data_IF_983169390279
#
_entry.id   IF_983169390279
#
_cell.length_a   1.000
_cell.length_b   1.000
_cell.length_c   1.000
_cell.angle_alpha   90.00
_cell.angle_beta   90.00
_cell.angle_gamma   90.00
#
_symmetry.space_group_name_H-M   'P 1'
#
loop_
_entity.id
_entity.type
_entity.pdbx_description
1 polymer ?
#
# COMPACT_ATOMS: atom_id res chain seq x y z
N UNK A 1 23.43 16.88 -9.51
CA UNK A 1 22.38 16.45 -10.16
C UNK A 1 20.69 16.34 -10.03
N UNK A 2 20.08 15.90 -11.04
CA UNK A 2 18.47 15.69 -10.39
C UNK A 2 18.17 14.32 -10.52
N UNK A 3 18.16 13.86 -9.21
CA UNK A 3 17.75 12.68 -8.89
C UNK A 3 16.61 11.99 -9.71
N UNK A 4 16.53 10.74 -9.29
CA UNK A 4 15.47 9.98 -10.78
C UNK A 4 14.93 8.80 -9.41
N UNK A 5 13.70 9.17 -9.01
CA UNK A 5 12.95 7.90 -8.40
C UNK A 5 11.73 7.39 -8.74
N UNK A 6 11.79 6.25 -7.99
CA UNK A 6 10.13 5.12 -8.42
C UNK A 6 9.45 5.26 -6.87
N UNK A 7 8.39 5.84 -6.91
CA UNK A 7 7.44 5.28 -6.31
C UNK A 7 6.29 4.40 -5.87
N UNK A 8 6.22 3.34 -5.44
CA UNK A 8 5.11 2.55 -5.53
C UNK A 8 4.29 3.10 -3.98
N UNK A 9 3.04 3.61 -4.50
CA UNK A 9 2.29 4.01 -3.46
C UNK A 9 1.35 3.12 -3.26
N UNK A 10 1.40 2.05 -2.76
CA UNK A 10 0.54 1.24 -1.92
C UNK A 10 -0.56 1.18 -1.57
N UNK A 11 -1.29 0.45 -1.27
CA UNK A 11 -2.78 0.45 -0.31
C UNK A 11 -2.13 0.27 0.93
N UNK A 12 -1.17 -0.84 1.16
CA UNK A 12 -0.51 -1.76 2.14
C UNK A 12 0.47 -0.98 2.49
N UNK A 13 1.90 -0.53 1.80
CA UNK A 13 3.28 -0.39 2.27
C UNK A 13 3.31 0.81 0.82
N UNK A 14 4.42 1.76 0.92
CA UNK A 14 5.16 2.43 0.13
C UNK A 14 6.62 2.31 0.37
N UNK A 15 6.96 2.01 -1.18
CA UNK A 15 8.33 1.62 -1.90
C UNK A 15 8.78 3.03 -2.62
N UNK A 16 10.01 3.53 -2.47
CA UNK A 16 11.20 4.27 -2.83
C UNK A 16 11.99 4.04 -3.42
N UNK A 17 12.34 3.68 -4.75
CA UNK A 17 13.75 3.34 -5.16
C UNK A 17 14.33 4.28 -6.05
N UNK A 18 15.35 4.32 -5.55
CA UNK A 18 16.29 5.83 -6.14
C UNK A 18 17.67 5.00 -7.11
N UNK A 19 17.22 5.92 -8.38
CA UNK A 19 18.25 5.66 -9.46
C UNK A 19 19.94 5.27 -8.64
N UNK A 20 20.21 4.22 -8.83
CA UNK A 20 21.85 3.74 -8.73
C UNK A 20 21.58 3.34 -7.59
N UNK A 21 21.15 3.36 -6.24
CA UNK A 21 20.87 3.35 -5.28
C UNK A 21 19.99 2.49 -4.42
N UNK A 22 19.15 1.58 -5.25
CA UNK A 22 18.34 0.99 -5.37
C UNK A 22 17.08 1.08 -4.60
N UNK A 23 16.34 -0.03 -3.21
CA UNK A 23 15.26 0.43 -2.90
C UNK A 23 15.62 1.51 -1.40
N UNK A 24 15.37 2.49 -0.92
CA UNK A 24 16.38 3.32 0.04
C UNK A 24 15.03 3.41 1.40
N UNK A 25 13.81 3.38 1.30
CA UNK A 25 12.07 3.03 1.68
C UNK A 25 11.28 1.71 1.62
N UNK A 26 11.11 1.45 2.22
CA UNK A 26 9.72 0.59 2.48
C UNK A 26 8.94 0.58 4.10
N UNK A 27 7.73 1.49 3.78
CA UNK A 27 7.13 1.62 4.78
C UNK A 27 5.87 1.72 4.98
N UNK A 28 4.88 1.09 5.81
CA UNK A 28 3.50 1.14 5.92
C UNK A 28 2.73 2.11 5.59
N UNK A 29 1.97 1.97 4.95
CA UNK A 29 1.01 3.12 3.91
C UNK A 29 0.16 3.54 5.03
N UNK A 30 0.33 4.73 5.76
CA UNK A 30 0.02 5.32 7.09
C UNK A 30 0.70 6.57 7.91
N UNK A 31 -0.34 7.04 7.63
CA UNK A 31 0.39 8.35 8.77
C UNK A 31 -0.66 8.39 9.96
N UNK A 32 -0.32 8.84 11.45
CA UNK A 32 -0.97 9.09 11.91
C UNK A 32 -0.91 10.88 12.44
N UNK A 33 -2.25 10.88 12.42
CA UNK A 33 -2.57 12.80 12.51
C UNK A 33 -2.83 12.82 13.78
N UNK A 34 -2.94 13.97 14.08
CA UNK A 34 -3.71 14.41 15.53
C UNK A 34 -4.94 15.42 15.29
N UNK A 35 -6.14 14.54 14.84
CA UNK A 35 -7.31 14.64 14.53
C UNK A 35 -7.98 16.11 14.92
N UNK A 36 -7.46 16.88 15.78
CA UNK A 36 -8.01 18.06 16.21
C UNK A 36 -6.96 19.60 15.53
N UNK A 37 -6.11 19.13 15.61
CA UNK A 37 -4.35 20.12 14.67
C UNK A 37 -4.52 20.00 13.51
N UNK A 38 -4.65 18.84 12.76
CA UNK A 38 -4.47 17.73 11.39
C UNK A 38 -2.99 18.03 11.59
N UNK A 39 -2.47 18.02 12.36
CA UNK A 39 -0.61 17.72 12.69
C UNK A 39 -0.47 16.22 12.48
N UNK A 40 0.73 16.20 11.50
CA UNK A 40 1.28 14.67 11.16
C UNK A 40 1.74 14.43 12.18
N UNK A 41 1.85 13.64 13.18
CA UNK A 41 2.98 12.92 13.93
C UNK A 41 3.55 12.12 14.17
N UNK A 42 3.34 11.00 12.85
CA UNK A 42 4.44 9.79 12.31
C UNK A 42 3.95 9.50 10.50
N UNK A 43 4.69 8.75 10.57
CA UNK A 43 4.74 8.30 8.91
C UNK A 43 5.32 7.04 8.96
N UNK A 44 4.52 5.87 8.44
CA UNK A 44 5.42 4.44 7.95
C UNK A 44 5.10 3.29 9.32
N UNK A 45 6.55 2.80 10.07
CA UNK A 45 6.73 2.26 10.56
C UNK A 45 5.93 2.48 11.95
N UNK A 46 6.26 4.05 12.23
CA UNK A 46 5.61 4.89 13.75
C UNK A 46 4.46 5.03 13.97
N UNK A 47 3.79 5.09 12.85
CA UNK A 47 2.51 5.51 12.58
C UNK A 47 1.80 4.21 12.70
N UNK A 48 2.40 3.06 12.38
CA UNK A 48 1.82 1.37 12.39
C UNK A 48 1.48 1.23 13.72
N UNK A 49 2.73 1.59 14.14
CA UNK A 49 2.90 1.43 16.10
C UNK A 49 1.53 1.86 16.47
N UNK A 50 1.15 2.68 16.64
CA UNK A 50 0.57 3.93 16.96
C UNK A 50 -1.59 3.00 16.65
N UNK A 51 -1.62 2.11 15.84
CA UNK A 51 -3.07 1.89 15.22
C UNK A 51 -3.27 0.91 17.19
N UNK A 52 -4.54 1.62 17.13
CA UNK A 52 -5.49 0.81 18.56
C UNK A 52 -4.34 1.00 19.77
N UNK A 53 -3.61 1.61 19.82
CA UNK A 53 -2.61 2.35 20.71
C UNK A 53 -2.24 3.60 21.23
N UNK A 54 -3.26 4.09 20.78
CA UNK A 54 -2.53 5.80 21.01
C UNK A 54 -4.43 6.37 21.51
N UNK A 55 -4.64 7.79 22.08
CA UNK A 55 -5.58 8.33 22.40
C UNK A 55 -6.83 8.30 21.37
N UNK A 56 -8.17 8.70 21.24
CA UNK A 56 -8.74 8.63 20.30
C UNK A 56 -8.93 10.22 19.28
N UNK A 57 -8.01 11.19 19.83
CA UNK A 57 -7.82 12.31 18.99
C UNK A 57 -6.17 12.05 18.10
N UNK A 58 -5.84 10.52 17.91
CA UNK A 58 -4.43 10.18 17.13
C UNK A 58 -5.42 10.00 16.12
N UNK A 59 -5.23 9.73 15.17
CA UNK A 59 -6.09 9.18 14.18
C UNK A 59 -5.08 8.54 13.31
N UNK A 60 -4.53 6.89 12.58
CA UNK A 60 -4.17 6.71 12.20
C UNK A 60 -5.11 6.30 10.77
N UNK A 61 -4.33 7.25 9.55
CA UNK A 61 -5.25 7.04 7.89
C UNK A 61 -4.11 7.02 6.98
N UNK A 62 -4.85 5.96 6.17
CA UNK A 62 -4.33 5.61 5.17
C UNK A 62 -4.29 7.01 3.77
N UNK A 63 -3.49 7.14 2.87
CA UNK A 63 -3.92 7.69 1.91
C UNK A 63 -4.54 7.22 0.42
N UNK A 64 -4.32 5.95 0.89
CA UNK A 64 -5.15 5.24 -0.43
C UNK A 64 -6.07 4.16 0.26
N UNK A 65 -7.28 3.55 -0.75
CA UNK A 65 -8.39 2.63 -0.07
C UNK A 65 -8.16 1.83 -1.50
N UNK A 66 -8.34 0.76 -1.69
CA UNK A 66 -8.65 0.13 -2.37
C UNK A 66 -8.20 0.57 -4.18
N UNK A 67 -6.94 0.89 -3.57
CA UNK A 67 -6.35 1.49 -5.12
C UNK A 67 -6.11 3.03 -5.60
N UNK A 68 -7.47 3.73 -4.72
CA UNK A 68 -7.51 5.12 -5.23
C UNK A 68 -7.11 5.95 -4.08
N UNK A 69 -6.89 7.21 -4.36
CA UNK A 69 -6.86 8.21 -3.35
C UNK A 69 -8.08 8.75 -2.90
N UNK A 70 -8.34 8.60 -1.38
CA UNK A 70 -9.58 8.80 -0.98
C UNK A 70 -9.22 10.00 -0.21
N UNK A 71 -7.79 10.73 -0.13
CA UNK A 71 -7.89 11.96 0.74
C UNK A 71 -6.62 12.93 0.16
N UNK A 72 -6.26 13.57 -0.88
CA UNK A 72 -5.08 14.35 -1.44
C UNK A 72 -4.51 15.03 -0.72
N UNK A 73 -4.95 15.80 0.57
CA UNK A 73 -4.52 16.55 1.09
C UNK A 73 -3.20 15.66 2.12
N UNK A 74 -3.98 14.36 2.55
CA UNK A 74 -3.00 13.36 3.07
C UNK A 74 -2.05 12.64 2.17
N UNK A 75 -2.50 12.65 0.85
CA UNK A 75 -1.52 11.48 -0.10
C UNK A 75 -0.02 12.32 -0.21
N UNK A 76 -0.67 14.00 -0.37
CA UNK A 76 0.05 15.25 -0.82
C UNK A 76 1.36 15.12 0.14
N UNK A 77 0.90 15.35 1.71
CA UNK A 77 1.78 14.98 2.66
C UNK A 77 2.70 14.21 2.42
N UNK A 78 2.03 13.04 2.60
CA UNK A 78 3.00 11.78 2.52
C UNK A 78 3.90 11.56 1.24
N UNK A 79 3.49 11.92 0.19
CA UNK A 79 5.04 12.03 -1.17
C UNK A 79 5.79 12.98 -0.42
N UNK A 80 5.20 14.17 -0.06
CA UNK A 80 6.44 15.28 0.56
C UNK A 80 7.22 14.62 1.69
N UNK A 81 6.79 14.02 2.88
CA UNK A 81 7.70 13.55 4.04
C UNK A 81 8.41 12.54 3.30
N UNK A 82 8.03 11.40 2.29
CA UNK A 82 8.56 10.17 1.74
C UNK A 82 9.93 11.22 1.20
N UNK A 83 9.49 12.07 0.22
CA UNK A 83 10.82 12.90 -0.78
C UNK A 83 11.59 13.34 0.05
N UNK A 84 11.30 14.44 1.56
CA UNK A 84 12.15 14.49 2.92
C UNK A 84 13.17 13.56 3.25
N UNK A 85 12.18 12.51 3.65
CA UNK A 85 13.27 11.33 4.00
C UNK A 85 14.18 10.69 3.36
N UNK A 86 13.88 10.83 1.65
CA UNK A 86 15.25 10.55 1.28
C UNK A 86 16.20 11.92 0.34
N UNK A 87 16.17 12.51 1.58
CA UNK A 87 17.24 14.10 1.19
C UNK A 87 17.03 15.09 -0.20
N UNK A 88 15.43 14.68 -0.24
CA UNK A 88 14.96 16.07 -1.14
C UNK A 88 14.69 17.35 -0.14
N UNK A 89 15.12 18.23 -0.96
CA UNK A 89 14.77 19.78 -0.89
C UNK A 89 14.36 20.44 -1.83
N UNK A 90 14.57 22.04 -1.51
CA UNK A 90 13.95 23.08 -2.46
C UNK A 90 15.30 22.65 -3.77
N UNK A 91 16.67 22.64 -3.45
CA UNK A 91 17.62 22.95 -4.27
C UNK A 91 17.69 21.27 -5.28
N UNK A 92 17.54 20.18 -5.05
CA UNK A 92 17.49 18.84 -5.55
C UNK A 92 16.34 18.22 -6.19
N UNK A 93 15.57 19.00 -6.75
CA UNK A 93 13.82 18.35 -7.06
C UNK A 93 14.25 17.38 -8.01
N UNK A 94 13.56 16.20 -7.53
CA UNK A 94 13.62 14.98 -8.60
C UNK A 94 12.94 15.00 -9.40
N UNK A 95 12.92 14.23 -10.06
CA UNK A 95 11.78 13.53 -11.16
C UNK A 95 11.20 12.22 -10.99
N UNK A 96 9.95 12.31 -10.89
CA UNK A 96 9.33 10.55 -10.02
C UNK A 96 8.69 9.96 -11.25
N UNK A 97 8.79 8.99 -10.65
CA UNK A 97 7.85 7.71 -11.38
C UNK A 97 6.58 6.96 -10.59
N UNK A 98 5.56 6.93 -11.29
CA UNK A 98 4.50 6.40 -9.61
C UNK A 98 4.25 5.51 -10.13
N UNK A 99 3.83 4.18 -9.58
CA UNK A 99 3.51 2.92 -10.04
C UNK A 99 1.91 3.27 -9.07
N UNK A 100 0.72 3.36 -10.15
CA UNK A 100 -0.62 3.34 -10.09
C UNK A 100 -1.42 1.78 -10.53
N UNK A 101 -2.65 1.55 -10.01
CA UNK A 101 -3.22 0.57 -10.13
C UNK A 101 -3.91 1.08 -11.31
N UNK A 102 -4.12 -0.27 -12.05
CA UNK A 102 -4.69 -0.23 -13.45
C UNK A 102 -6.06 0.52 -13.85
N UNK A 103 -6.64 0.48 -12.52
CA UNK A 103 -8.05 1.04 -12.93
C UNK A 103 -7.87 2.42 -12.37
N UNK A 104 -7.39 3.05 -12.33
CA UNK A 104 -7.30 4.32 -11.95
C UNK A 104 -8.13 5.16 -12.31
N UNK A 105 -8.73 5.99 -12.25
CA UNK A 105 -9.68 6.87 -12.61
C UNK A 105 -8.71 8.28 -13.63
N UNK A 106 -8.85 8.83 -14.66
CA UNK A 106 -8.38 10.29 -15.00
C UNK A 106 -7.80 10.98 -14.25
N UNK A 107 -9.15 11.37 -13.12
CA UNK A 107 -9.32 12.37 -12.01
C UNK A 107 -8.04 11.92 -11.24
N UNK A 108 -8.14 10.61 -10.90
CA UNK A 108 -7.18 10.06 -9.92
C UNK A 108 -5.64 9.81 -10.12
N UNK A 109 -5.32 9.68 -11.77
CA UNK A 109 -4.44 10.09 -12.05
C UNK A 109 -3.47 11.68 -12.30
N UNK A 110 -4.72 12.23 -12.07
CA UNK A 110 -3.96 13.97 -12.49
C UNK A 110 -3.96 14.10 -10.59
N UNK A 111 -4.71 13.79 -9.66
CA UNK A 111 -4.11 14.01 -8.15
C UNK A 111 -3.03 13.30 -7.80
N UNK A 112 -2.82 12.04 -8.57
CA UNK A 112 -1.47 11.75 -7.99
C UNK A 112 -0.02 12.18 -8.57
N UNK A 113 -0.33 13.09 -9.45
CA UNK A 113 1.10 13.66 -10.74
C UNK A 113 0.63 14.73 -9.86
N UNK A 114 -0.27 15.56 -9.43
CA UNK A 114 -0.10 16.74 -8.60
C UNK A 114 0.22 16.92 -7.84
N UNK A 115 -0.09 15.90 -6.75
CA UNK A 115 0.30 16.27 -5.16
C UNK A 115 2.19 15.30 -5.25
N UNK A 116 2.27 14.71 -6.62
CA UNK A 116 3.62 14.22 -6.39
C UNK A 116 4.41 15.65 -6.56
N UNK A 117 3.86 16.70 -7.45
CA UNK A 117 4.54 17.87 -8.14
C UNK A 117 4.28 18.86 -7.04
N UNK A 118 3.34 19.15 -6.52
CA UNK A 118 3.19 19.76 -4.98
C UNK A 118 4.17 19.40 -3.55
N UNK A 119 4.50 17.89 -3.71
CA UNK A 119 5.37 17.10 -2.91
C UNK A 119 6.61 17.73 -2.89
N UNK A 120 7.26 18.06 -4.22
CA UNK A 120 8.62 18.58 -4.44
C UNK A 120 9.16 18.02 -5.79
N UNK A 121 8.61 17.46 -6.18
CA UNK A 121 8.75 16.91 -8.18
C UNK A 121 8.69 17.66 -8.66
N UNK A 122 10.16 17.79 -9.70
CA UNK A 122 9.99 18.32 -11.00
C UNK A 122 9.42 17.98 -11.91
N UNK A 123 8.90 16.44 -12.29
CA UNK A 123 8.35 15.60 -13.23
C UNK A 123 7.86 14.97 -12.25
N UNK A 124 6.45 14.36 -12.84
CA UNK A 124 6.15 13.35 -12.29
C UNK A 124 5.29 12.34 -13.28
N UNK A 125 5.24 11.18 -13.47
CA UNK A 125 5.34 10.27 -14.59
C UNK A 125 4.35 8.99 -14.26
N UNK A 126 3.27 8.26 -14.29
CA UNK A 126 2.46 7.05 -13.90
C UNK A 126 3.29 5.97 -14.62
N UNK A 127 3.13 4.98 -13.96
CA UNK A 127 3.13 3.97 -14.56
C UNK A 127 2.34 2.76 -14.00
N UNK A 128 1.61 1.75 -14.71
CA UNK A 128 0.64 0.55 -14.54
C UNK A 128 1.42 -0.20 -13.41
N UNK A 129 0.85 -0.66 -12.37
CA UNK A 129 0.88 -1.55 -11.33
C UNK A 129 2.03 -3.01 -12.18
N UNK A 130 1.11 -3.73 -13.10
CA UNK A 130 1.50 -4.65 -13.19
C UNK A 130 2.36 -4.95 -14.36
N UNK A 131 2.84 -3.00 -15.46
CA UNK A 131 3.84 -2.88 -16.14
C UNK A 131 5.09 -3.04 -15.22
N UNK A 132 5.23 -2.05 -13.86
CA UNK A 132 6.19 -2.20 -13.22
C UNK A 132 6.41 -3.57 -12.64
N UNK A 133 5.26 -4.45 -12.16
CA UNK A 133 6.02 -5.40 -11.54
C UNK A 133 5.95 -6.45 -12.60
N UNK A 134 5.88 -6.70 -14.01
CA UNK A 134 6.26 -7.20 -14.95
C UNK A 134 8.07 -7.28 -15.42
N UNK A 135 8.06 -6.00 -15.28
CA UNK A 135 9.98 -5.29 -15.08
C UNK A 135 10.19 -5.77 -14.22
N UNK A 136 10.05 -5.59 -12.88
CA UNK A 136 10.66 -5.74 -11.73
C UNK A 136 10.30 -7.48 -11.77
N UNK A 137 9.72 -8.14 -12.11
CA UNK A 137 10.21 -9.56 -12.57
C UNK A 137 11.20 -10.38 -13.41
N UNK A 138 11.52 -9.01 -14.83
CA UNK A 138 12.61 -9.73 -15.62
C UNK A 138 11.59 -10.05 -16.82
N UNK A 139 10.22 -9.94 -16.99
CA UNK A 139 10.12 -10.99 -17.64
C UNK A 139 9.93 -9.96 -19.11
N UNK A 140 10.10 -10.69 -20.62
CA UNK A 140 10.45 -9.76 -21.73
C UNK A 140 9.43 -9.19 -22.55
N UNK A 141 8.82 -8.26 -21.40
CA UNK A 141 7.10 -8.16 -22.19
C UNK A 141 7.19 -7.08 -23.47
N UNK A 142 8.75 -6.60 -24.42
CA UNK A 142 8.95 -6.05 -25.27
C UNK A 142 8.60 -6.91 -26.38
N UNK A 143 8.82 -8.36 -26.08
CA UNK A 143 8.94 -9.38 -27.69
C UNK A 143 7.10 -9.62 -27.77
N UNK A 144 7.02 -10.59 -28.88
CA UNK A 144 5.64 -11.08 -29.63
C UNK A 144 5.45 -12.11 -28.31
N UNK A 145 5.40 -12.12 -27.41
CA UNK A 145 4.63 -12.83 -26.34
C UNK A 145 4.14 -12.53 -25.29
N UNK A 146 2.50 -13.28 -25.08
CA UNK A 146 2.00 -12.66 -23.69
C UNK A 146 2.75 -12.86 -22.39
N UNK A 147 2.68 -11.51 -21.32
CA UNK A 147 3.37 -12.53 -20.25
C UNK A 147 1.45 -12.49 -19.58
N UNK A 148 1.28 -12.71 -18.71
CA UNK A 148 0.16 -12.77 -17.71
C UNK A 148 0.77 -12.77 -16.30
N UNK A 149 0.84 -11.61 -15.93
CA UNK A 149 1.39 -10.82 -14.42
C UNK A 149 -0.55 -10.71 -13.59
N UNK A 150 -0.57 -11.49 -12.17
CA UNK A 150 -1.61 -11.01 -11.18
C UNK A 150 -0.95 -10.64 -10.19
N UNK A 151 -0.97 -9.40 -9.71
CA UNK A 151 -0.41 -8.60 -8.71
C UNK A 151 -1.73 -8.92 -7.67
N UNK A 152 -1.45 -9.05 -6.38
CA UNK A 152 -2.11 -9.18 -5.72
C UNK A 152 -2.11 -8.24 -4.12
N UNK A 153 -2.42 -7.01 -4.26
CA UNK A 153 -2.29 -5.57 -3.17
C UNK A 153 -3.06 -5.95 -1.79
N UNK A 154 -2.70 -4.87 -1.40
CA UNK A 154 -3.58 -4.31 -0.11
C UNK A 154 -4.61 -4.13 -0.21
N UNK A 155 -5.37 -3.73 -1.08
CA UNK A 155 -7.12 -3.05 -1.56
C UNK A 155 -6.89 -3.59 -2.69
N UNK A 156 -6.06 -3.87 -3.60
CA UNK A 156 -7.05 -4.33 -5.18
C UNK A 156 -5.91 -5.80 -5.87
N UNK A 157 -6.48 -6.46 -6.75
CA UNK A 157 -6.00 -7.26 -7.06
C UNK A 157 -6.03 -7.41 -8.74
N UNK A 158 -5.30 -7.06 -9.82
CA UNK A 158 -4.82 -6.96 -10.98
C UNK A 158 -4.12 -8.11 -11.49
N UNK A 159 -4.82 -8.46 -12.97
CA UNK A 159 -4.19 -9.30 -13.67
C UNK A 159 -4.39 -8.64 -15.07
N UNK A 160 -3.13 -8.74 -15.72
CA UNK A 160 -2.41 -7.83 -17.22
C UNK A 160 -1.76 -9.10 -17.82
N UNK A 161 -2.73 -8.95 -19.30
CA UNK A 161 -1.81 -9.42 -20.68
C UNK A 161 -0.93 -8.86 -20.71
N UNK A 162 0.04 -9.01 -21.08
CA UNK A 162 1.64 -7.68 -21.86
C UNK A 162 2.15 -8.33 -22.83
N UNK A 163 2.32 -7.77 -24.02
CA UNK A 163 3.12 -8.37 -25.12
C UNK A 163 3.70 -6.85 -25.81
N UNK A 164 4.44 -7.05 -26.17
CA UNK A 164 5.23 -5.69 -27.27
C UNK A 164 5.12 -4.46 -26.61
N UNK A 165 5.56 -4.57 -25.32
CA UNK A 165 5.11 -3.23 -24.29
C UNK A 165 4.36 -3.43 -24.15
N UNK A 166 2.76 -3.28 -24.54
CA UNK A 166 1.98 -2.82 -24.35
C UNK A 166 1.18 -3.84 -23.55
N UNK A 167 -0.19 -2.87 -22.59
CA UNK A 167 -1.22 -4.08 -22.02
C UNK A 167 -2.24 -4.44 -22.79
N UNK A 168 -2.26 -5.60 -23.09
CA UNK A 168 -3.12 -6.12 -24.03
C UNK A 168 -4.46 -6.03 -23.35
N UNK A 169 -4.73 -6.83 -22.37
CA UNK A 169 -5.78 -7.18 -21.36
C UNK A 169 -5.81 -6.81 -20.18
N UNK A 170 -6.79 -6.59 -19.22
CA UNK A 170 -6.17 -6.01 -18.21
C UNK A 170 -7.93 -6.43 -17.50
N UNK A 171 -7.36 -6.86 -16.33
CA UNK A 171 -8.88 -7.08 -15.01
C UNK A 171 -8.53 -6.46 -13.84
N UNK A 172 -9.19 -5.92 -13.00
CA UNK A 172 -9.18 -5.33 -11.86
C UNK A 172 -9.97 -5.54 -10.80
N UNK A 173 -9.99 -5.83 -9.66
CA UNK A 173 -10.77 -6.36 -8.92
C UNK A 173 -10.79 -5.11 -7.99
N UNK A 174 -11.49 -4.83 -6.48
CA UNK A 174 -10.92 -4.38 -5.64
C UNK A 174 -10.99 -4.67 -4.01
N UNK A 175 -10.60 -5.94 -4.37
CA UNK A 175 -10.54 -7.16 -3.45
C UNK A 175 -8.86 -7.43 -3.30
N UNK A 176 -8.36 -7.10 -1.88
CA UNK A 176 -7.19 -7.32 -1.66
C UNK A 176 -6.39 -8.43 -0.16
N UNK A 177 -5.43 -7.98 -0.04
CA UNK A 177 -5.14 -8.48 1.49
C UNK A 177 -5.76 -8.13 2.78
N UNK A 178 -6.53 -6.77 2.32
CA UNK A 178 -7.08 -6.21 3.94
C UNK A 178 -8.34 -7.00 3.60
N UNK A 179 -8.90 -7.47 2.62
CA UNK A 179 -10.72 -8.39 2.35
C UNK A 179 -10.17 -9.43 3.23
N UNK A 180 -8.85 -10.19 2.87
CA UNK A 180 -8.45 -11.14 3.74
C UNK A 180 -8.82 -10.84 5.29
N UNK A 181 -7.71 -9.98 5.29
CA UNK A 181 -7.61 -9.44 7.14
C UNK A 181 -9.09 -9.17 7.64
N UNK A 182 -10.40 -8.67 6.81
CA UNK A 182 -10.97 -8.79 7.34
C UNK A 182 -12.30 -9.97 7.55
N UNK A 183 -12.14 -10.62 6.66
CA UNK A 183 -12.38 -11.78 6.38
C UNK A 183 -12.03 -13.04 8.08
N UNK A 184 -11.06 -13.04 8.48
CA UNK A 184 -10.49 -13.47 9.34
C UNK A 184 -10.97 -12.85 10.55
N UNK A 185 -11.20 -11.64 10.86
CA UNK A 185 -11.89 -10.71 11.82
C UNK A 185 -13.03 -10.98 11.96
N UNK A 186 -13.45 -11.24 10.42
CA UNK A 186 -15.27 -11.82 10.92
C UNK A 186 -15.34 -13.27 11.17
N UNK A 187 -14.41 -14.44 11.30
CA UNK A 187 -14.43 -15.75 11.39
C UNK A 187 -14.60 -15.75 12.78
N UNK A 188 -13.37 -15.04 13.24
CA UNK A 188 -12.65 -15.21 14.80
C UNK A 188 -13.89 -14.55 15.82
N UNK A 189 -14.56 -13.36 14.99
CA UNK A 189 -15.88 -13.14 16.01
C UNK A 189 -17.10 -14.40 16.10
N UNK A 190 -17.05 -14.77 14.87
CA UNK A 190 -18.26 -15.11 14.98
C UNK A 190 -18.48 -16.95 15.70
N UNK A 191 -17.02 -17.47 15.43
CA UNK A 191 -16.85 -18.96 15.71
C UNK A 191 -16.54 -18.79 17.44
N UNK A 192 -15.46 -17.72 18.08
CA UNK A 192 -15.19 -17.45 19.30
C UNK A 192 -15.35 -16.50 20.13
N UNK A 193 -16.70 -15.50 19.35
CA UNK A 193 -16.62 -14.87 20.32
C UNK A 193 -15.53 -13.38 20.67
N UNK A 194 -14.78 -13.56 19.99
CA UNK A 194 -13.76 -12.63 20.35
C UNK A 194 -13.36 -11.54 19.11
N UNK A 195 -13.40 -10.27 19.17
CA UNK A 195 -12.87 -9.15 18.20
C UNK A 195 -11.26 -9.14 18.55
N UNK A 196 -10.88 -9.07 17.33
CA UNK A 196 -9.37 -8.61 17.38
C UNK A 196 -9.45 -7.67 16.06
N UNK A 197 -7.84 -6.89 16.17
CA UNK A 197 -7.31 -5.52 15.50
C UNK A 197 -7.16 -5.77 13.87
N UNK A 198 -7.05 -5.32 13.16
CA UNK A 198 -6.52 -5.59 11.49
C UNK A 198 -4.90 -6.10 12.03
N UNK A 199 -4.23 -5.39 12.94
CA UNK A 199 -2.59 -6.00 13.04
C UNK A 199 -2.85 -7.92 13.42
N UNK A 200 -3.75 -8.29 14.39
CA UNK A 200 -3.89 -9.56 14.61
C UNK A 200 -4.27 -10.27 13.49
N UNK A 201 -5.41 -9.70 12.83
CA UNK A 201 -5.69 -10.37 11.70
C UNK A 201 -4.55 -10.41 10.61
N UNK A 202 -3.79 -9.39 10.15
CA UNK A 202 -2.82 -9.59 9.05
C UNK A 202 -1.53 -10.32 10.01
N UNK A 203 -1.10 -10.88 11.03
CA UNK A 203 -0.33 -11.54 11.88
C UNK A 203 -0.71 -13.05 11.66
N UNK A 204 -2.03 -13.37 11.64
CA UNK A 204 -2.47 -14.65 11.52
C UNK A 204 -2.49 -14.76 10.19
N UNK A 205 -2.85 -13.91 9.21
CA UNK A 205 -2.55 -14.22 7.80
C UNK A 205 -1.37 -14.95 7.42
N UNK A 206 -0.55 -13.98 8.35
CA UNK A 206 1.07 -13.97 7.45
C UNK A 206 1.52 -15.36 7.93
N UNK A 207 1.28 -15.96 8.82
CA UNK A 207 1.32 -16.91 9.92
C UNK A 207 0.70 -18.25 9.44
N UNK A 208 -0.16 -18.31 9.40
CA UNK A 208 -1.28 -19.52 9.30
C UNK A 208 -1.77 -19.62 7.58
N UNK A 209 -1.75 -18.58 7.27
CA UNK A 209 -3.18 -18.57 6.18
C UNK A 209 -2.05 -19.39 4.72
N UNK A 210 -3.35 -20.19 4.31
CA UNK A 210 -3.24 -21.00 3.16
C UNK A 210 -4.63 -20.68 1.87
N UNK A 211 -4.46 -20.60 0.71
CA UNK A 211 -5.24 -20.93 -0.12
C UNK A 211 -4.96 -22.21 -0.94
N UNK A 212 -4.78 -23.50 -0.38
CA UNK A 212 -4.60 -24.57 -1.01
C UNK A 212 -4.45 -25.50 0.72
N UNK A 213 -5.42 -26.51 0.68
CA UNK A 213 -4.95 -27.88 1.79
C UNK A 213 -3.17 -27.81 2.20
N UNK A 214 -2.99 -27.64 3.10
CA UNK A 214 -1.24 -27.87 3.57
C UNK A 214 -1.32 -29.26 4.57
N UNK A 215 -0.67 -30.39 4.08
CA UNK A 215 -0.25 -31.23 5.02
C UNK A 215 0.20 -30.81 6.49
N UNK A 216 0.93 -29.90 6.64
CA UNK A 216 1.20 -29.24 7.99
C UNK A 216 0.40 -28.62 8.59
N UNK A 217 -0.11 -28.90 9.88
CA UNK A 217 -1.03 -28.19 10.46
C UNK A 217 -0.18 -26.78 11.13
N UNK A 218 -0.43 -25.95 10.53
CA UNK A 218 -0.34 -24.43 11.42
C UNK A 218 -1.40 -24.00 12.55
N UNK A 219 -0.70 -23.47 13.77
CA UNK A 219 -1.90 -22.82 14.77
C UNK A 219 -0.98 -21.74 15.07
N UNK A 220 -2.37 -20.38 15.36
CA UNK A 220 -1.51 -19.38 15.73
C UNK A 220 -2.18 -18.75 17.08
N UNK A 221 -1.87 -18.38 18.38
CA UNK A 221 -2.05 -17.62 19.39
C UNK A 221 -2.78 -16.42 19.31
N UNK A 222 -4.23 -16.34 19.18
CA UNK A 222 -4.88 -15.43 19.14
C UNK A 222 -5.48 -14.33 20.48
N UNK A 223 -5.02 -12.84 20.14
CA UNK A 223 -5.76 -12.30 21.71
C UNK A 223 -6.21 -11.33 21.34
N UNK A 224 -7.76 -10.95 21.64
CA UNK A 224 -8.35 -10.21 21.65
C UNK A 224 -9.29 -9.74 22.90
N UNK A 225 -10.42 -9.12 22.44
CA UNK A 225 -11.16 -8.67 23.40
C UNK A 225 -12.65 -9.61 23.37
N UNK A 226 -13.15 -10.39 24.41
CA UNK A 226 -13.94 -10.98 24.05
C UNK A 226 -15.56 -10.53 24.51
N UNK A 227 -16.76 -10.39 23.22
CA UNK A 227 -18.09 -9.84 22.85
C UNK A 227 -18.63 -9.78 24.24
N UNK A 228 -18.67 -10.64 25.32
CA UNK A 228 -19.91 -10.76 26.09
C UNK A 228 -19.41 -10.27 27.44
N UNK A 229 -17.90 -9.99 27.27
CA UNK A 229 -17.25 -9.77 28.94
C UNK A 229 -16.75 -8.47 28.60
N UNK A 230 -16.44 -8.30 27.57
CA UNK A 230 -15.07 -6.84 27.22
C UNK A 230 -14.27 -6.76 27.92
N UNK A 231 -13.39 -8.07 28.35
CA UNK A 231 -12.10 -8.20 28.25
C UNK A 231 -11.19 -9.06 27.73
N UNK A 232 -10.15 -8.54 28.14
CA UNK A 232 -9.19 -9.35 26.85
C UNK A 232 -9.12 -11.28 27.33
N UNK A 233 -8.63 -11.74 26.41
CA UNK A 233 -8.95 -13.33 26.18
C UNK A 233 -7.70 -13.32 24.89
#
# INVERSE_FOLDING_TARGET
MARDLAIDLGTANTLVYVRGEGIVLNEPSVIALNSRTQEVLAMGHEAWQMIGRTPSYIVAVRPLRGGAITDFEVTQRMIRLLLERVGVNRFNRPRVVICVPSAITTVEQRAVTEAARRAGATEAHLIEQPMAAAIGAGLPINEPLGNMVIDIGGGTSEAALISLGGVVALEAVRVGSFDIDAAIQTHIRREYGIAIGERTAEEIKLTIGSAWPSDEEYAAEVRGRELMSGLPK
#
